data_IF_974011808130
#
_entry.id   IF_974011808130
#
_cell.length_a   1.000
_cell.length_b   1.000
_cell.length_c   1.000
_cell.angle_alpha   90.00
_cell.angle_beta   90.00
_cell.angle_gamma   90.00
#
_symmetry.space_group_name_H-M   'P 1'
#
loop_
_entity.id
_entity.type
_entity.pdbx_description
1 polymer ?
#
# COMPACT_ATOMS: atom_id res chain seq x y z
N UNK A 1 42.37 48.32 -35.52
CA UNK A 1 41.69 48.40 -36.63
C UNK A 1 41.92 46.79 -37.52
N UNK A 2 41.01 47.18 -38.11
CA UNK A 2 40.52 45.53 -39.03
C UNK A 2 40.76 44.69 -38.75
N UNK A 3 39.66 43.73 -38.50
CA UNK A 3 39.21 42.46 -38.97
C UNK A 3 38.64 42.54 -40.73
N UNK A 4 38.66 41.47 -41.42
CA UNK A 4 37.80 40.72 -41.61
C UNK A 4 37.92 39.33 -42.27
N UNK A 5 37.25 38.04 -41.85
CA UNK A 5 37.19 37.08 -42.95
C UNK A 5 37.89 36.08 -43.91
N UNK A 6 38.68 34.87 -44.21
CA UNK A 6 37.54 34.12 -44.57
C UNK A 6 38.57 32.80 -44.62
N UNK A 7 38.47 31.84 -44.38
CA UNK A 7 36.97 30.37 -44.75
C UNK A 7 37.18 29.44 -44.00
N UNK A 8 36.44 28.51 -44.38
CA UNK A 8 36.01 26.87 -43.75
C UNK A 8 36.79 26.23 -44.51
N UNK A 9 37.39 24.64 -44.21
CA UNK A 9 37.36 23.81 -44.87
C UNK A 9 37.42 22.48 -44.36
N UNK A 10 36.20 21.60 -43.65
CA UNK A 10 36.73 19.88 -43.70
C UNK A 10 36.58 19.33 -41.94
N UNK A 11 35.57 18.83 -41.92
CA UNK A 11 35.37 17.63 -41.01
C UNK A 11 36.21 16.14 -40.44
N UNK A 12 36.27 15.93 -39.17
CA UNK A 12 36.53 14.81 -38.56
C UNK A 12 36.14 14.24 -37.67
N UNK A 13 35.23 13.04 -37.35
CA UNK A 13 34.67 12.35 -36.03
C UNK A 13 35.36 11.36 -35.63
N UNK A 14 35.73 11.05 -34.95
CA UNK A 14 36.37 9.91 -33.98
C UNK A 14 35.84 9.73 -32.80
N UNK A 15 35.04 8.76 -32.18
CA UNK A 15 34.43 8.59 -30.90
C UNK A 15 35.13 7.42 -30.37
N UNK A 16 35.63 7.13 -29.33
CA UNK A 16 35.88 6.20 -28.07
C UNK A 16 36.01 6.64 -26.96
N UNK A 17 35.34 6.19 -25.53
CA UNK A 17 34.76 5.35 -25.39
C UNK A 17 34.40 4.89 -24.02
N UNK A 18 33.99 5.98 -22.98
CA UNK A 18 33.84 5.32 -21.37
C UNK A 18 32.19 4.55 -21.37
N UNK A 19 32.50 3.52 -21.24
CA UNK A 19 31.63 2.43 -21.48
C UNK A 19 31.12 2.51 -19.79
N UNK A 20 30.34 3.65 -19.11
CA UNK A 20 29.78 3.43 -17.95
C UNK A 20 28.80 2.40 -17.62
N UNK A 21 29.35 1.40 -17.32
CA UNK A 21 27.96 0.22 -17.05
C UNK A 21 27.35 0.67 -16.11
N UNK A 22 26.22 1.34 -16.47
CA UNK A 22 24.97 1.26 -15.44
C UNK A 22 24.64 0.73 -15.11
N UNK A 23 24.81 -0.11 -13.96
CA UNK A 23 23.81 -1.52 -13.47
C UNK A 23 22.40 -0.82 -12.99
N UNK A 24 21.69 -1.43 -13.98
CA UNK A 24 19.71 -1.00 -14.20
C UNK A 24 20.31 -2.14 -13.12
N UNK A 25 19.55 -1.87 -11.82
CA UNK A 25 19.02 -3.03 -10.66
C UNK A 25 17.82 -3.13 -12.00
N UNK A 26 17.61 -4.28 -12.27
CA UNK A 26 16.49 -4.90 -12.67
C UNK A 26 15.36 -5.12 -10.72
N UNK A 27 14.81 -4.57 -10.93
CA UNK A 27 13.46 -5.05 -9.58
C UNK A 27 13.00 -5.91 -10.13
N UNK A 28 13.16 -6.95 -9.62
CA UNK A 28 12.58 -8.47 -10.06
C UNK A 28 11.21 -8.19 -9.96
N UNK A 29 9.85 -8.38 -10.64
CA UNK A 29 9.09 -8.05 -10.41
C UNK A 29 8.68 -9.28 -10.16
N UNK A 30 8.00 -9.14 -8.25
CA UNK A 30 7.74 -10.37 -7.55
C UNK A 30 6.73 -11.20 -8.71
N UNK A 31 6.95 -12.57 -8.36
CA UNK A 31 5.68 -13.20 -9.09
C UNK A 31 4.66 -13.08 -8.89
N UNK A 32 3.18 -13.03 -9.94
CA UNK A 32 1.85 -12.65 -9.70
C UNK A 32 1.52 -13.54 -8.42
N UNK A 33 1.63 -14.79 -8.83
CA UNK A 33 0.82 -15.37 -8.06
C UNK A 33 1.45 -15.68 -6.33
N UNK A 34 2.60 -15.06 -6.19
CA UNK A 34 3.27 -14.65 -4.82
C UNK A 34 2.79 -13.57 -4.23
N UNK A 35 2.35 -12.55 -5.41
CA UNK A 35 2.14 -11.68 -5.32
C UNK A 35 0.29 -11.07 -4.39
N UNK A 36 -0.67 -12.33 -4.91
CA UNK A 36 -2.10 -12.48 -4.80
C UNK A 36 -1.45 -13.40 -3.34
N UNK A 37 -0.73 -14.23 -3.07
CA UNK A 37 -0.41 -14.69 -1.62
C UNK A 37 -0.26 -13.79 -1.17
N UNK A 38 0.43 -13.05 -0.91
CA UNK A 38 1.30 -12.24 0.25
C UNK A 38 0.11 -10.93 0.57
N UNK A 39 -0.72 -10.47 -0.23
CA UNK A 39 -1.59 -9.59 0.26
C UNK A 39 -2.67 -9.80 0.65
N UNK A 40 -3.48 -11.45 0.17
CA UNK A 40 -4.20 -11.81 1.01
C UNK A 40 -3.72 -12.47 2.58
N UNK A 41 -2.19 -12.41 2.57
CA UNK A 41 -2.03 -12.91 3.87
C UNK A 41 -2.04 -11.54 4.72
N UNK A 42 -1.43 -10.38 3.99
CA UNK A 42 -1.74 -8.97 4.90
C UNK A 42 -3.10 -8.56 5.35
N UNK A 43 -3.86 -9.43 4.48
CA UNK A 43 -5.05 -8.81 4.95
C UNK A 43 -5.89 -9.41 5.96
N UNK A 44 -5.07 -10.91 6.14
CA UNK A 44 -5.65 -11.75 6.88
C UNK A 44 -5.25 -11.44 8.42
N UNK A 45 -4.15 -11.11 8.39
CA UNK A 45 -2.95 -10.52 9.51
C UNK A 45 -4.16 -9.29 9.97
N UNK A 46 -4.37 -7.91 9.41
CA UNK A 46 -5.35 -7.11 9.63
C UNK A 46 -6.48 -7.67 9.82
N UNK A 47 -7.31 -8.38 9.67
CA UNK A 47 -8.55 -9.34 9.94
C UNK A 47 -8.10 -9.58 11.22
N UNK A 48 -7.23 -10.41 11.33
CA UNK A 48 -6.48 -10.69 13.17
C UNK A 48 -6.74 -9.98 14.22
N UNK A 49 -5.74 -8.35 13.59
CA UNK A 49 -5.51 -7.68 14.65
C UNK A 49 -7.03 -6.59 14.95
N UNK A 50 -8.18 -6.54 13.75
CA UNK A 50 -9.81 -5.52 13.90
C UNK A 50 -10.76 -6.78 14.68
N UNK A 51 -9.96 -8.08 14.50
CA UNK A 51 -11.13 -9.01 15.26
C UNK A 51 -10.24 -8.81 17.18
N UNK A 52 -9.31 -8.43 17.32
CA UNK A 52 -9.03 -8.15 18.94
C UNK A 52 -9.01 -7.08 19.37
N UNK A 53 -9.03 -5.61 18.74
CA UNK A 53 -9.96 -4.54 18.69
C UNK A 53 -11.29 -4.61 18.77
N UNK A 54 -12.18 -5.42 18.23
CA UNK A 54 -13.15 -5.52 18.05
C UNK A 54 -13.80 -6.48 19.48
N UNK A 55 -13.18 -7.03 20.30
CA UNK A 55 -13.38 -8.05 21.35
C UNK A 55 -13.06 -7.02 22.47
N UNK A 56 -12.07 -5.97 22.33
CA UNK A 56 -12.42 -4.99 23.74
C UNK A 56 -13.12 -4.29 23.44
N UNK A 57 -13.21 -3.82 22.06
CA UNK A 57 -14.77 -2.52 22.03
C UNK A 57 -16.03 -3.46 22.30
N UNK A 58 -16.35 -4.57 21.97
CA UNK A 58 -17.79 -5.43 22.34
C UNK A 58 -17.96 -6.13 23.33
N UNK A 59 -17.13 -6.64 23.97
CA UNK A 59 -17.03 -7.46 25.21
C UNK A 59 -15.82 -7.12 26.19
N UNK A 60 -14.91 -5.81 25.76
CA UNK A 60 -14.46 -5.49 26.67
C UNK A 60 -13.12 -6.93 27.60
N UNK A 61 -13.04 -7.37 26.16
CA UNK A 61 -11.52 -8.32 26.65
C UNK A 61 -10.30 -7.99 25.97
N UNK A 62 -9.40 -8.05 27.01
CA UNK A 62 -8.22 -7.56 26.99
C UNK A 62 -8.02 -6.22 27.51
N UNK A 63 -6.71 -5.67 27.32
CA UNK A 63 -6.02 -4.29 27.21
C UNK A 63 -6.24 -3.15 26.30
N UNK A 64 -6.10 -1.90 26.97
CA UNK A 64 -5.71 -0.67 25.44
C UNK A 64 -4.72 -0.84 25.33
N UNK A 65 -3.39 -1.57 25.79
CA UNK A 65 -2.28 -2.02 25.35
C UNK A 65 -2.58 -2.87 23.94
N UNK A 66 -3.06 -3.53 24.27
CA UNK A 66 -3.19 -4.89 22.93
C UNK A 66 -3.88 -4.19 21.78
N UNK A 67 -4.84 -3.44 22.49
CA UNK A 67 -6.03 -2.54 21.25
C UNK A 67 -4.85 -1.98 20.31
N UNK A 68 -3.61 -1.13 21.16
CA UNK A 68 -2.72 -0.25 20.65
C UNK A 68 -1.84 -0.96 19.51
N UNK A 69 -1.53 -2.27 20.33
CA UNK A 69 -0.24 -3.07 19.08
C UNK A 69 -1.28 -3.23 18.07
N UNK A 70 -2.39 -4.18 18.33
CA UNK A 70 -3.34 -4.09 16.83
C UNK A 70 -3.35 -2.98 16.30
N UNK A 71 -3.69 -2.08 16.62
CA UNK A 71 -3.86 -0.77 15.35
C UNK A 71 -2.33 -0.74 14.65
N UNK A 72 -1.39 -0.88 15.56
CA UNK A 72 0.03 -0.38 15.06
C UNK A 72 0.33 -1.55 13.85
N UNK A 73 -0.02 -3.07 14.16
CA UNK A 73 -0.02 -4.04 12.98
C UNK A 73 -0.89 -3.59 11.49
N UNK A 74 -2.08 -2.83 11.70
CA UNK A 74 -2.76 -2.41 10.58
C UNK A 74 -2.01 -1.43 10.00
N UNK A 75 -1.60 -0.15 10.82
CA UNK A 75 -0.44 0.82 10.25
C UNK A 75 1.07 -0.18 9.46
N UNK A 76 1.13 -1.33 9.94
CA UNK A 76 2.59 -1.54 9.37
C UNK A 76 2.37 -2.27 8.76
N UNK A 77 1.21 -3.47 8.31
CA UNK A 77 0.71 -4.09 7.50
C UNK A 77 0.01 -3.70 6.18
N UNK A 78 -0.62 -3.03 6.52
CA UNK A 78 -1.90 -2.25 5.24
C UNK A 78 -1.10 -1.65 4.17
N UNK A 79 -0.04 -0.66 4.73
CA UNK A 79 0.07 0.49 3.38
C UNK A 79 1.51 0.11 2.44
N UNK A 80 1.31 -1.70 2.54
CA UNK A 80 2.80 -2.25 2.08
C UNK A 80 1.71 -3.04 0.02
N UNK A 81 1.52 -1.47 -0.49
CA UNK A 81 0.42 -1.40 -1.80
C UNK A 81 1.45 -1.72 -3.01
N UNK A 82 2.63 -1.44 -2.96
CA UNK A 82 3.65 -1.29 -4.72
C UNK A 82 3.66 -2.43 -4.43
N UNK A 83 3.71 -3.36 -5.50
CA UNK A 83 4.05 -4.70 -6.03
C UNK A 83 3.13 -5.38 -5.83
N UNK A 84 2.36 -5.57 -4.88
CA UNK A 84 0.94 -6.16 -4.62
C UNK A 84 0.09 -6.49 -5.50
N UNK A 85 -0.03 -5.48 -6.90
CA UNK A 85 -1.39 -5.43 -7.31
C UNK A 85 -1.11 -5.27 -9.00
N UNK A 86 0.52 -6.56 -9.39
CA UNK A 86 0.22 -7.08 -10.78
C UNK A 86 -0.95 -6.79 -11.54
N UNK A 87 -0.87 -5.88 -12.87
CA UNK A 87 -1.96 -6.39 -13.64
C UNK A 87 -2.56 -7.51 -13.94
N UNK A 88 -3.90 -7.42 -14.44
CA UNK A 88 -4.40 -8.79 -14.40
C UNK A 88 -4.77 -9.74 -13.38
N UNK A 89 -4.03 -9.84 -12.32
CA UNK A 89 -4.03 -10.50 -10.89
C UNK A 89 -5.52 -10.33 -9.88
N UNK A 90 -6.85 -9.30 -10.86
CA UNK A 90 -7.38 -9.48 -9.87
C UNK A 90 -8.86 -10.46 -10.21
N UNK A 91 -9.32 -11.02 -11.42
CA UNK A 91 -10.08 -11.82 -11.48
C UNK A 91 -9.72 -12.71 -11.91
N UNK A 92 -10.54 -13.83 -11.64
CA UNK A 92 -9.95 -15.24 -12.53
C UNK A 92 -8.45 -15.32 -12.23
N UNK A 93 -7.89 -15.05 -11.58
CA UNK A 93 -6.35 -15.14 -10.79
C UNK A 93 -6.21 -16.13 -9.86
N UNK A 94 -5.56 -17.41 -9.72
CA UNK A 94 -5.58 -18.10 -8.23
C UNK A 94 -6.66 -18.18 -7.79
N UNK A 95 -6.49 -17.25 -6.27
CA UNK A 95 -7.94 -17.39 -5.03
C UNK A 95 -8.06 -15.95 -5.28
N UNK A 96 -7.74 -15.30 -5.91
CA UNK A 96 -8.02 -13.51 -5.97
C UNK A 96 -9.99 -13.71 -6.09
N UNK A 97 -10.04 -12.73 -5.01
CA UNK A 97 -11.69 -12.27 -4.65
C UNK A 97 -11.53 -10.81 -4.73
N UNK A 98 -10.86 -10.21 -6.07
CA UNK A 98 -10.62 -8.66 -5.98
C UNK A 98 -11.41 -8.54 -7.31
N UNK A 99 -12.09 -7.07 -7.28
CA UNK A 99 -12.94 -6.43 -8.56
C UNK A 99 -12.13 -5.80 -9.40
N UNK A 100 -12.82 -6.38 -10.88
CA UNK A 100 -12.26 -5.97 -12.29
C UNK A 100 -11.94 -4.46 -11.86
N UNK A 101 -12.49 -3.60 -11.17
CA UNK A 101 -12.74 -2.52 -10.95
C UNK A 101 -11.12 -1.84 -11.08
N UNK A 102 -10.32 -2.21 -9.89
CA UNK A 102 -9.21 -1.75 -9.09
C UNK A 102 -8.43 -1.42 -10.49
N UNK A 103 -8.56 -2.27 -11.53
CA UNK A 103 -7.67 -1.57 -12.57
C UNK A 103 -7.98 0.18 -13.47
N UNK A 104 -9.65 0.47 -13.00
CA UNK A 104 -10.19 1.64 -14.00
C UNK A 104 -9.76 2.60 -12.46
N UNK A 105 -9.41 2.37 -11.52
CA UNK A 105 -9.46 2.96 -10.30
C UNK A 105 -8.68 3.14 -9.06
N UNK A 106 -7.27 2.46 -10.19
CA UNK A 106 -6.52 2.27 -8.69
C UNK A 106 -6.10 3.09 -8.25
N UNK A 107 -6.13 4.62 -8.39
CA UNK A 107 -5.91 5.87 -7.35
C UNK A 107 -6.54 5.57 -6.23
N UNK A 108 -8.11 5.64 -6.49
CA UNK A 108 -9.09 5.22 -5.27
C UNK A 108 -8.55 4.29 -4.58
N UNK A 109 -8.79 3.00 -4.92
CA UNK A 109 -8.27 2.06 -4.46
C UNK A 109 -6.49 2.21 -3.15
N UNK A 110 -5.83 2.86 -4.04
CA UNK A 110 -4.89 3.31 -3.17
C UNK A 110 -5.28 4.32 -1.97
N UNK A 111 -5.96 4.79 -1.94
CA UNK A 111 -6.27 6.00 -1.34
C UNK A 111 -6.94 5.51 -0.23
N UNK A 112 -7.34 4.06 -0.47
CA UNK A 112 -8.71 3.29 0.05
C UNK A 112 -7.45 2.71 1.46
N UNK A 113 -6.25 2.41 1.09
CA UNK A 113 -5.15 2.16 1.67
C UNK A 113 -4.72 3.39 2.52
N UNK A 114 -4.36 4.42 2.17
CA UNK A 114 -3.93 5.40 2.77
C UNK A 114 -5.16 5.88 4.11
N UNK A 115 -6.25 5.83 3.73
CA UNK A 115 -7.40 6.28 4.93
C UNK A 115 -7.45 5.11 5.62
N UNK A 116 -7.20 4.16 5.72
CA UNK A 116 -7.09 2.83 6.75
C UNK A 116 -6.02 2.99 7.25
N UNK A 117 -4.65 3.31 6.82
CA UNK A 117 -3.51 3.66 8.05
C UNK A 117 -3.84 4.54 8.25
N UNK A 118 -4.25 5.97 8.43
CA UNK A 118 -4.29 7.65 8.91
C UNK A 118 -5.23 6.62 9.93
N UNK A 119 -6.59 6.30 9.23
CA UNK A 119 -7.79 5.80 10.91
C UNK A 119 -6.78 4.59 12.03
N UNK A 120 -6.10 4.27 11.32
CA UNK A 120 -5.40 2.84 12.44
C UNK A 120 -4.70 3.97 13.26
N UNK A 121 -3.65 5.10 12.73
CA UNK A 121 -2.62 6.10 13.65
C UNK A 121 -3.23 6.57 14.62
N UNK A 122 -4.37 6.93 13.93
CA UNK A 122 -5.56 7.76 15.43
C UNK A 122 -5.71 6.82 16.23
N UNK A 123 -6.21 5.49 15.85
CA UNK A 123 -6.58 4.51 16.70
C UNK A 123 -5.28 4.08 17.82
N UNK A 124 -3.70 4.45 16.96
CA UNK A 124 -2.77 3.60 17.96
C UNK A 124 -2.80 4.87 19.17
N UNK A 125 -2.95 6.39 18.85
CA UNK A 125 -2.99 7.42 19.52
C UNK A 125 -4.31 7.64 21.10
N UNK A 126 -5.48 7.29 20.53
CA UNK A 126 -6.86 7.38 21.35
C UNK A 126 -6.81 6.13 22.13
N UNK A 127 -6.42 4.68 22.09
CA UNK A 127 -5.21 3.62 22.44
C UNK A 127 -5.03 4.00 23.97
N UNK A 128 -3.78 5.19 24.00
CA UNK A 128 -3.53 5.23 25.03
C UNK A 128 -3.69 6.44 26.07
N UNK A 129 -5.14 6.58 25.89
CA UNK A 129 -5.88 7.00 26.47
C UNK A 129 -6.41 6.07 27.65
N UNK A 130 -6.22 4.80 27.63
CA UNK A 130 -7.06 3.67 28.16
C UNK A 130 -9.15 3.94 27.79
N UNK A 131 -9.43 4.68 27.92
CA UNK A 131 -11.11 4.73 26.43
C UNK A 131 -11.63 4.12 26.08
N UNK A 132 -12.44 2.78 26.66
CA UNK A 132 -12.76 2.28 25.95
C UNK A 132 -14.20 2.74 25.00
N UNK A 133 -15.11 3.97 25.07
CA UNK A 133 -15.89 4.51 24.79
C UNK A 133 -15.19 5.26 23.57
N UNK A 134 -13.88 6.32 23.44
CA UNK A 134 -13.11 6.54 22.75
C UNK A 134 -12.54 5.56 21.60
N UNK A 135 -11.80 4.71 21.99
CA UNK A 135 -11.51 3.69 21.31
C UNK A 135 -12.40 2.79 20.45
N UNK A 136 -13.59 2.61 20.77
CA UNK A 136 -15.27 2.11 20.46
C UNK A 136 -15.35 3.39 19.11
N UNK A 137 -15.36 4.15 19.10
CA UNK A 137 -15.43 5.75 17.95
C UNK A 137 -14.54 5.59 17.33
N UNK A 138 -13.37 5.19 17.44
CA UNK A 138 -12.33 5.63 16.22
C UNK A 138 -12.27 4.31 15.95
N UNK A 139 -12.26 2.82 16.57
CA UNK A 139 -12.63 2.02 16.25
C UNK A 139 -13.46 1.66 14.44
N UNK A 140 -14.80 2.71 15.14
CA UNK A 140 -15.98 2.56 14.24
C UNK A 140 -15.22 2.97 12.90
N UNK A 141 -14.87 4.16 12.75
CA UNK A 141 -13.81 5.39 11.49
C UNK A 141 -13.11 4.10 11.01
N UNK A 142 -12.32 3.69 11.90
CA UNK A 142 -11.50 2.85 10.77
C UNK A 142 -12.10 1.79 10.21
N UNK A 143 -13.14 1.24 10.46
CA UNK A 143 -13.51 0.26 10.19
C UNK A 143 -14.58 0.25 9.09
N UNK A 144 -15.27 1.64 8.73
CA UNK A 144 -15.70 1.90 7.56
C UNK A 144 -14.83 1.99 6.37
N UNK A 145 -13.42 2.17 6.98
CA UNK A 145 -12.22 2.28 5.58
C UNK A 145 -12.41 0.98 5.13
N UNK A 146 -12.00 -0.28 5.37
CA UNK A 146 -12.29 -1.77 5.50
C UNK A 146 -13.53 -1.87 5.07
N UNK A 147 -15.08 -1.42 5.02
CA UNK A 147 -16.10 -1.69 4.64
C UNK A 147 -15.90 -1.33 3.16
N UNK A 148 -16.14 0.60 3.20
CA UNK A 148 -16.13 1.36 2.04
C UNK A 148 -15.31 0.56 0.63
N UNK A 149 -13.62 0.13 1.28
CA UNK A 149 -13.00 -0.66 0.59
C UNK A 149 -13.53 -1.69 0.00
N UNK A 150 -13.98 -2.62 0.58
CA UNK A 150 -14.65 -3.85 0.38
C UNK A 150 -15.72 -4.12 -0.75
N UNK A 151 -16.95 -3.17 -0.28
CA UNK A 151 -17.97 -3.15 -1.24
C UNK A 151 -17.31 -2.72 -2.61
N UNK A 152 -16.46 -1.74 -2.61
CA UNK A 152 -16.10 -1.39 -3.79
C UNK A 152 -15.03 -1.65 -4.98
N UNK A 153 -14.58 -3.18 -3.94
CA UNK A 153 -13.02 -3.60 -4.71
C UNK A 153 -12.97 -5.37 -4.30
N UNK A 154 -13.64 -5.94 -3.45
CA UNK A 154 -13.61 -6.87 -2.99
C UNK A 154 -14.86 -7.70 -3.15
N UNK A 155 -14.84 -9.04 -3.75
CA UNK A 155 -16.02 -9.70 -4.07
C UNK A 155 -16.49 -11.00 -3.24
N UNK A 156 -17.66 -10.54 -2.35
CA UNK A 156 -17.53 -11.05 -0.50
C UNK A 156 -17.71 -12.88 -0.52
#
# INVERSE_FOLDING_TARGET
MKRPISKLFQSALLSAGLVAVAAVGTAMAQDPADAVKQRQSQMKEIGGAMKSIQAFVKDGKGTAAEVKTAAETVVTTGPKFEGLWPEGTAVGFGKSEAKAAIWTEMEKFAKGFQAMGQQAELLVKVADTGDRAAIGKQFGALYETCKSCHEAYHED
#
